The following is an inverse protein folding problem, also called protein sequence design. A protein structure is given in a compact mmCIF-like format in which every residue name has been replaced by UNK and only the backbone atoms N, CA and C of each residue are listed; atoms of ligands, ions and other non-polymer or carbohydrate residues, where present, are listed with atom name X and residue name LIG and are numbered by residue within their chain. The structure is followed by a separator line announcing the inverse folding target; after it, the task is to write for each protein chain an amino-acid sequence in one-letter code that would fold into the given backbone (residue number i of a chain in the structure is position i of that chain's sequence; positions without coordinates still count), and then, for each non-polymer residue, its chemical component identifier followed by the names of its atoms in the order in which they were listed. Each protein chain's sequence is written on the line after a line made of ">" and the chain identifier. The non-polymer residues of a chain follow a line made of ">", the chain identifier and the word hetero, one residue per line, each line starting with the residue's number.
data_IF_598858330339
#
_entry.id   IF_598858330339
#
_cell.length_a   1.000
_cell.length_b   1.000
_cell.length_c   1.000
_cell.angle_alpha   90.00
_cell.angle_beta   90.00
_cell.angle_gamma   90.00
#
_symmetry.space_group_name_H-M   'P 1'
#
loop_
_entity.id
_entity.type
_entity.pdbx_description
1 polymer ?
#
# COMPACT_ATOMS: atom_id res chain seq x y z
N UNK A 1 0.73 10.03 -15.78
CA UNK A 1 0.73 9.28 -15.16
C UNK A 1 -1.22 9.12 -14.70
N UNK A 2 -1.81 8.33 -14.61
CA UNK A 2 -3.38 8.29 -14.97
C UNK A 2 -3.63 8.50 -13.29
N UNK A 3 -4.34 9.55 -12.79
CA UNK A 3 -4.40 9.97 -11.70
C UNK A 3 -6.21 9.53 -11.34
N UNK A 4 -5.95 8.50 -10.12
CA UNK A 4 -7.48 8.51 -9.83
C UNK A 4 -7.97 9.46 -8.46
N UNK A 5 -9.73 9.44 -8.20
CA UNK A 5 -10.15 10.12 -7.52
C UNK A 5 -10.66 9.36 -6.49
N UNK A 6 -10.25 9.41 -5.43
CA UNK A 6 -10.60 8.55 -4.29
C UNK A 6 -10.32 9.22 -2.85
N UNK A 7 -11.95 9.45 -2.45
CA UNK A 7 -11.53 9.96 -1.20
C UNK A 7 -12.22 9.04 0.13
N UNK A 8 -12.06 8.02 0.40
CA UNK A 8 -11.66 7.09 1.41
C UNK A 8 -11.31 7.27 2.92
N UNK A 9 -11.97 6.57 3.43
CA UNK A 9 -11.38 7.51 5.44
C UNK A 9 -10.39 6.47 5.62
N UNK A 10 -9.74 5.97 4.41
CA UNK A 10 -8.69 5.06 4.94
C UNK A 10 -7.06 5.98 3.94
N UNK A 11 -7.82 6.61 3.04
CA UNK A 11 -6.79 7.61 2.47
C UNK A 11 -6.05 8.29 2.81
N UNK A 12 -4.57 8.65 2.95
CA UNK A 12 -3.67 9.28 3.71
C UNK A 12 -3.47 10.60 2.91
N UNK A 13 -2.95 11.60 3.27
CA UNK A 13 -2.77 12.50 2.68
C UNK A 13 -1.65 12.27 1.98
N UNK A 14 -1.12 12.65 0.82
CA UNK A 14 -0.18 13.21 -0.17
C UNK A 14 1.37 13.16 0.19
N UNK A 15 1.32 14.66 1.58
CA UNK A 15 2.40 14.57 1.90
C UNK A 15 3.07 13.33 3.59
N UNK A 16 2.09 12.80 4.05
CA UNK A 16 2.53 11.69 4.53
C UNK A 16 2.60 10.39 3.45
N UNK A 17 1.94 10.41 2.61
CA UNK A 17 2.37 9.12 1.03
C UNK A 17 4.17 9.67 1.06
N UNK A 18 4.66 10.90 0.85
CA UNK A 18 5.77 11.06 0.38
C UNK A 18 7.03 10.53 1.21
N UNK A 19 6.55 10.91 2.61
CA UNK A 19 7.31 10.38 3.35
C UNK A 19 8.00 8.94 3.39
N UNK A 20 7.20 8.27 3.17
CA UNK A 20 7.03 6.37 3.11
C UNK A 20 7.38 6.29 1.20
N UNK A 21 7.41 7.21 0.49
CA UNK A 21 7.35 6.67 -1.09
C UNK A 21 8.64 6.35 -1.18
N UNK A 22 9.73 6.91 -0.93
CA UNK A 22 11.08 6.75 -1.22
C UNK A 22 11.30 5.15 -0.45
N UNK A 23 11.05 4.58 0.53
CA UNK A 23 11.14 3.49 0.48
C UNK A 23 10.41 2.36 -0.06
N UNK A 24 9.39 2.70 -0.60
CA UNK A 24 8.19 2.09 -1.59
C UNK A 24 8.82 1.98 -2.73
N UNK A 25 9.39 2.69 -3.46
CA UNK A 25 9.91 3.03 -4.70
C UNK A 25 11.68 2.26 -4.91
N UNK A 26 12.16 2.18 -3.87
CA UNK A 26 13.39 1.54 -4.17
C UNK A 26 13.81 -0.28 -4.48
N UNK A 27 12.08 -0.63 -3.89
CA UNK A 27 11.84 -1.93 -4.18
C UNK A 27 11.96 -2.26 -5.46
N UNK A 28 11.35 -1.73 -6.86
CA UNK A 28 11.34 -2.24 -7.75
C UNK A 28 12.46 -2.52 -8.37
N UNK A 29 13.50 -3.18 -9.29
CA UNK A 29 14.16 -3.10 -10.56
C UNK A 29 13.63 -2.74 -11.23
N UNK A 30 13.85 -1.29 -11.82
CA UNK A 30 13.17 -0.36 -12.40
C UNK A 30 13.34 -1.12 -14.53
N UNK A 31 12.61 -1.67 -15.06
CA UNK A 31 12.06 -2.50 -16.11
C UNK A 31 11.84 -1.78 -17.15
N UNK A 32 10.36 -0.83 -16.50
CA UNK A 32 9.30 -0.48 -17.30
C UNK A 32 8.79 1.11 -16.43
N UNK A 33 8.37 1.76 -17.46
CA UNK A 33 8.01 3.27 -16.96
C UNK A 33 6.76 3.08 -16.28
N UNK A 34 6.09 3.57 -14.73
CA UNK A 34 5.21 3.15 -14.80
C UNK A 34 4.31 4.13 -14.47
N UNK A 35 3.00 3.04 -15.23
CA UNK A 35 1.41 3.81 -15.92
C UNK A 35 0.48 4.53 -14.77
N UNK A 36 0.60 3.85 -13.40
CA UNK A 36 -0.22 4.40 -12.31
C UNK A 36 0.37 5.27 -11.08
N UNK A 37 0.09 6.36 -10.88
CA UNK A 37 0.52 6.35 -9.32
C UNK A 37 0.40 5.71 -8.39
N UNK A 38 1.89 5.97 -7.71
CA UNK A 38 2.23 4.62 -6.51
C UNK A 38 1.64 5.26 -5.69
N UNK A 39 0.74 6.78 -5.35
CA UNK A 39 -0.19 6.95 -3.98
C UNK A 39 -1.29 5.96 -3.87
N UNK A 40 -1.74 6.28 -5.78
CA UNK A 40 -2.80 5.56 -6.06
C UNK A 40 -3.41 4.21 -5.32
N UNK A 41 -2.39 3.29 -5.52
CA UNK A 41 -2.26 1.97 -5.33
C UNK A 41 -1.98 1.39 -3.94
N UNK A 42 -1.27 2.58 -3.39
CA UNK A 42 -1.07 2.28 -1.78
C UNK A 42 -2.33 3.26 -0.87
N UNK A 43 -3.12 3.85 -1.43
CA UNK A 43 -4.29 3.73 -1.34
C UNK A 43 -5.64 3.43 -0.97
N UNK A 44 -5.38 2.41 -2.64
CA UNK A 44 -6.33 1.05 -2.51
C UNK A 44 -5.95 0.23 -1.44
N UNK A 45 -4.58 -0.25 -1.49
CA UNK A 45 -3.76 -0.79 -0.59
C UNK A 45 -4.23 -0.39 0.99
N UNK A 46 -4.49 0.43 1.01
CA UNK A 46 -4.99 0.72 3.21
C UNK A 46 -6.51 0.50 2.51
N UNK A 47 -7.08 0.59 2.00
CA UNK A 47 -8.84 0.58 1.69
C UNK A 47 -8.89 -1.17 1.88
N UNK A 48 -8.03 -1.90 1.62
CA UNK A 48 -8.44 -2.98 1.40
C UNK A 48 -7.91 -3.90 3.10
N UNK A 49 -7.16 -3.17 3.40
CA UNK A 49 -6.45 -3.28 4.63
C UNK A 49 -7.16 -2.64 5.64
N UNK A 50 -7.88 -1.96 5.91
CA UNK A 50 -8.99 -1.40 6.56
C UNK A 50 -10.46 -1.86 6.55
N UNK A 51 -11.06 -1.66 5.54
CA UNK A 51 -12.02 -2.60 5.21
C UNK A 51 -12.03 -4.36 5.07
N UNK A 52 -11.04 -4.65 4.94
CA UNK A 52 -10.82 -6.44 4.50
C UNK A 52 -11.54 -6.82 3.16
N UNK A 53 -11.95 -6.48 2.83
CA UNK A 53 -12.82 -6.63 1.52
C UNK A 53 -11.57 -7.39 0.61
N UNK A 54 -12.35 -8.48 -0.51
CA UNK A 54 -11.90 -9.01 -1.66
C UNK A 54 -11.25 -8.61 -2.79
N UNK A 55 -10.25 -8.71 -2.87
CA UNK A 55 -8.98 -7.82 -4.17
C UNK A 55 -9.79 -7.74 -5.73
N UNK A 56 -11.47 -8.68 -5.59
CA UNK A 56 -12.06 -8.20 -6.75
C UNK A 56 -13.32 -7.34 -6.54
N UNK A 57 -13.27 -6.87 -5.57
CA UNK A 57 -14.56 -6.01 -4.91
C UNK A 57 -13.75 -4.48 -5.07
N UNK A 58 -12.82 -4.33 -5.28
CA UNK A 58 -12.17 -3.14 -5.14
C UNK A 58 -12.82 -2.19 -5.55
N UNK A 59 -13.49 -0.81 -5.02
CA UNK A 59 -14.36 0.25 -5.78
C UNK A 59 -13.48 -0.26 -7.34
N UNK A 60 -14.29 0.63 -8.14
CA UNK A 60 -13.55 1.37 -9.89
C UNK A 60 -12.70 2.74 -9.99
N UNK A 61 -12.45 3.38 -8.53
CA UNK A 61 -12.30 4.68 -8.41
C UNK A 61 -10.71 4.55 -8.47
N UNK A 62 -10.35 3.26 -7.51
CA UNK A 62 -8.96 2.77 -7.88
C UNK A 62 -8.39 2.20 -9.06
N UNK A 63 -6.66 2.06 -8.91
CA UNK A 63 -6.16 0.93 -9.74
C UNK A 63 -6.72 -0.42 -9.91
N UNK A 64 -7.09 -0.94 -11.21
CA UNK A 64 -6.96 -2.61 -11.19
C UNK A 64 -6.15 -2.99 -10.19
N UNK A 65 -7.48 -3.78 -9.71
CA UNK A 65 -6.65 -4.72 -8.47
C UNK A 65 -5.64 -5.59 -8.93
N UNK A 66 -5.16 -5.86 -9.65
CA UNK A 66 -4.44 -6.69 -10.65
C UNK A 66 -3.01 -6.11 -10.47
N UNK A 67 -2.87 -4.75 -10.59
CA UNK A 67 -1.86 -3.63 -10.66
C UNK A 67 -2.03 -4.10 -8.94
N UNK A 68 -2.78 -3.57 -7.87
CA UNK A 68 -2.55 -3.15 -6.74
C UNK A 68 -1.74 -4.79 -5.54
N UNK A 69 -2.77 -5.78 -6.15
CA UNK A 69 -1.87 -7.11 -5.63
C UNK A 69 -0.99 -6.89 -6.52
N UNK A 70 -0.29 -7.18 -7.69
CA UNK A 70 1.33 -7.22 -7.89
C UNK A 70 2.10 -6.20 -6.82
N UNK A 71 1.49 -4.96 -6.38
CA UNK A 71 2.56 -4.08 -5.80
C UNK A 71 2.69 -4.57 -4.40
N UNK A 72 1.37 -5.16 -3.51
CA UNK A 72 1.02 -5.84 -2.28
C UNK A 72 2.49 -6.67 -2.40
N UNK A 73 2.53 -8.06 -3.47
CA UNK A 73 3.09 -9.27 -2.97
C UNK A 73 4.68 -8.84 -3.52
N UNK A 74 4.41 -7.78 -4.03
CA UNK A 74 6.51 -7.49 -4.44
C UNK A 74 6.81 -6.65 -2.71
N UNK A 75 5.74 -5.83 -2.14
CA UNK A 75 6.16 -5.11 -0.89
C UNK A 75 6.39 -6.35 -0.06
N UNK A 76 5.46 -7.52 -0.09
CA UNK A 76 5.69 -8.60 1.13
C UNK A 76 6.71 -9.37 0.99
N UNK A 77 6.70 -10.58 -0.43
CA UNK A 77 7.66 -11.12 -0.41
C UNK A 77 9.31 -10.63 -0.53
N UNK A 78 9.63 -9.13 -0.98
CA UNK A 78 10.91 -8.91 -0.15
C UNK A 78 11.41 -9.53 0.74
N UNK A 79 12.63 -10.38 1.10
CA UNK A 79 13.41 -10.97 1.82
C UNK A 79 14.30 -9.40 2.47
N UNK A 80 14.26 -9.33 3.70
CA UNK A 80 14.90 -7.99 4.55
C UNK A 80 15.89 -9.16 4.83
N UNK A 81 17.05 -8.91 5.44
CA UNK A 81 17.76 -10.03 6.06
C UNK A 81 17.47 -9.77 7.36
N UNK A 82 16.62 -8.74 7.96
CA UNK A 82 16.22 -8.77 9.64
C UNK A 82 14.70 -9.38 9.33
N UNK A 83 13.86 -10.03 8.21
CA UNK A 83 12.73 -10.59 8.33
C UNK A 83 11.25 -9.50 8.60
N UNK A 84 11.66 -8.31 8.35
CA UNK A 84 10.63 -7.24 8.04
C UNK A 84 10.56 -6.80 6.54
N UNK A 85 9.14 -7.11 5.96
CA UNK A 85 8.68 -6.30 4.58
C UNK A 85 9.08 -5.13 4.89
N UNK A 86 9.38 -4.74 3.97
CA UNK A 86 9.21 -3.02 3.06
C UNK A 86 7.77 -2.70 3.71
N UNK A 87 6.63 -3.13 3.52
CA UNK A 87 5.08 -3.04 3.39
C UNK A 87 5.38 -3.05 5.08
N UNK A 88 5.43 -3.67 6.05
CA UNK A 88 5.30 -3.34 7.68
C UNK A 88 6.82 -2.29 8.49
N UNK A 89 7.59 -2.25 7.77
CA UNK A 89 8.31 -0.68 7.99
C UNK A 89 8.02 0.55 7.63
N UNK A 90 7.01 0.61 6.27
CA UNK A 90 6.30 1.63 6.13
C UNK A 90 5.07 1.96 6.60
N UNK A 91 4.25 0.84 7.10
CA UNK A 91 2.98 0.38 8.13
C UNK A 91 3.35 1.01 9.36
N UNK A 92 4.63 0.61 9.66
CA UNK A 92 4.95 0.84 11.39
C UNK A 92 5.40 2.29 11.29
N UNK A 93 5.76 2.86 10.22
CA UNK A 93 6.20 4.67 10.30
C UNK A 93 4.91 5.12 10.36
N UNK A 94 4.10 4.78 9.49
CA UNK A 94 2.22 5.61 9.29
C UNK A 94 1.55 5.44 10.88
N UNK A 95 1.79 4.27 11.26
CA UNK A 95 0.90 3.62 12.64
C UNK A 95 1.54 4.66 13.91
N UNK A 96 2.62 5.24 13.76
CA UNK A 96 2.72 6.30 14.59
C UNK A 96 2.40 7.43 14.79
N UNK A 97 1.56 8.11 13.20
CA UNK A 97 1.34 8.91 13.11
C UNK A 97 -0.62 9.16 12.94
N UNK A 98 -1.19 7.97 12.29
CA UNK A 98 -1.99 7.82 11.94
C UNK A 98 -2.90 6.18 13.08
N UNK A 99 -3.91 6.93 14.24
CA UNK A 99 -4.09 6.10 15.12
C UNK A 99 -4.65 4.78 14.63
N UNK A 100 -5.60 5.04 14.12
CA UNK A 100 -6.07 3.38 13.10
C UNK A 100 -5.56 2.63 12.45
N UNK A 101 -4.12 2.92 12.17
CA UNK A 101 -3.50 2.02 11.33
C UNK A 101 -3.03 0.75 12.04
N UNK A 102 -2.37 1.16 13.81
CA UNK A 102 -2.28 0.17 14.99
C UNK A 102 -2.78 -1.08 15.03
N UNK A 103 -4.48 -0.61 14.90
CA UNK A 103 -5.08 -2.04 15.36
C UNK A 103 -4.80 -2.97 13.50
N UNK A 104 -4.27 -2.19 12.71
CA UNK A 104 -4.23 -2.90 10.96
C UNK A 104 -3.28 -4.15 11.42
N UNK A 105 -2.17 -3.43 11.78
CA UNK A 105 -0.49 -4.11 11.63
C UNK A 105 -1.10 -5.69 12.29
N UNK A 106 -2.48 -5.74 12.70
CA UNK A 106 -2.24 -7.05 13.85
C UNK A 106 -2.83 -8.06 12.70
N UNK A 107 -3.60 -8.01 11.82
CA UNK A 107 -4.33 -8.43 10.70
C UNK A 107 -3.38 -9.17 10.12
N UNK A 108 -2.23 -8.26 9.45
CA UNK A 108 -1.23 -8.67 7.71
C UNK A 108 -0.60 -9.81 8.47
N UNK A 109 -0.39 -9.98 9.68
CA UNK A 109 0.48 -11.54 10.14
C UNK A 109 -0.61 -12.63 10.09
N UNK A 110 -1.81 -13.07 10.20
CA UNK A 110 -2.74 -13.99 10.62
C UNK A 110 -3.80 -14.30 9.57
N UNK A 111 -3.90 -13.85 8.00
CA UNK A 111 -5.63 -14.34 7.08
C UNK A 111 -4.07 -13.89 5.92
N UNK A 112 -3.41 -14.74 5.10
CA UNK A 112 -3.52 -14.75 3.52
C UNK A 112 -2.36 -15.83 3.24
#
# INVERSE_FOLDING_TARGET
>A
MKSFAHHYSSDISREQFELIRTDLEGIRKRTKPRKVDLYDIFCALLYTLKNGCVWRDLPSDFPKWETVYYYWLLWTKTPSPAGITPLDKVLKKLSANIGWLRSVQFIHRSSF
#
